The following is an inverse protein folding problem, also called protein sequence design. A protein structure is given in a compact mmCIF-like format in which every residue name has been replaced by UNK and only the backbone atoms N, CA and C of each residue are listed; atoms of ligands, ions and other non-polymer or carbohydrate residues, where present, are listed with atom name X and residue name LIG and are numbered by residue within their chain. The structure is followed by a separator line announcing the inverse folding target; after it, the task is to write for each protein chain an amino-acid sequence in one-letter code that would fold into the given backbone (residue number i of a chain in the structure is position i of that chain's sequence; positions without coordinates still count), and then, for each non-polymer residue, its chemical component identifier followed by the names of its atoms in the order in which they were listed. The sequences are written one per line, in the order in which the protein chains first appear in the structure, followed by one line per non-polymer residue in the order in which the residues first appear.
data_IF_161063885420
#
_entry.id   IF_161063885420
#
_cell.length_a   1.000
_cell.length_b   1.000
_cell.length_c   1.000
_cell.angle_alpha   90.00
_cell.angle_beta   90.00
_cell.angle_gamma   90.00
#
_symmetry.space_group_name_H-M   'P 1'
#
loop_
_entity.id
_entity.type
_entity.pdbx_description
1 polymer ?
#
# COMPACT_ATOMS: atom_id res chain seq x y z
N UNK A 1 -3.75 -45.51 51.10
CA UNK A 1 -2.73 -44.36 50.41
C UNK A 1 -3.37 -44.36 49.26
N UNK A 2 -4.24 -43.09 49.24
CA UNK A 2 -4.60 -42.79 47.93
C UNK A 2 -4.22 -41.84 47.07
N UNK A 3 -3.38 -42.03 45.83
CA UNK A 3 -2.84 -41.34 44.81
C UNK A 3 -3.38 -40.51 44.12
N UNK A 4 -3.33 -38.71 44.86
CA UNK A 4 -4.36 -38.06 43.81
C UNK A 4 -3.90 -37.42 42.77
N UNK A 5 -3.94 -37.59 41.48
CA UNK A 5 -3.37 -37.35 40.23
C UNK A 5 -4.45 -36.23 40.09
N UNK A 6 -3.43 -35.57 40.08
CA UNK A 6 -3.62 -34.13 39.83
C UNK A 6 -2.95 -34.14 37.80
N UNK A 7 -4.48 -33.86 37.31
CA UNK A 7 -3.82 -33.52 35.91
C UNK A 7 -3.98 -31.46 35.81
N UNK A 8 -3.01 -31.15 35.55
CA UNK A 8 -2.22 -29.83 35.05
C UNK A 8 -2.87 -29.71 33.74
N UNK A 9 -4.36 -29.36 33.40
CA UNK A 9 -4.62 -28.85 32.00
C UNK A 9 -3.78 -27.58 31.55
N UNK A 10 -3.13 -27.99 30.84
CA UNK A 10 -2.36 -27.06 30.18
C UNK A 10 -3.26 -26.20 29.38
N UNK A 11 -3.76 -25.65 29.28
CA UNK A 11 -4.92 -24.47 28.68
C UNK A 11 -3.76 -23.77 27.53
N UNK A 12 -3.26 -24.12 26.16
CA UNK A 12 -2.94 -23.23 25.25
C UNK A 12 -3.52 -22.35 25.55
N UNK A 13 -3.16 -21.45 25.43
CA UNK A 13 -4.13 -19.93 24.85
C UNK A 13 -3.46 -19.43 23.47
N UNK A 14 -4.40 -20.15 22.39
CA UNK A 14 -3.53 -20.30 21.40
C UNK A 14 -3.81 -18.68 21.12
N UNK A 15 -2.73 -17.40 21.26
CA UNK A 15 -2.46 -16.41 20.61
C UNK A 15 -2.34 -16.16 19.56
N UNK A 16 -3.93 -16.43 18.74
CA UNK A 16 -4.03 -15.71 17.32
C UNK A 16 -3.59 -14.14 16.94
N UNK A 17 -2.24 -13.75 16.52
CA UNK A 17 -1.72 -12.61 16.33
C UNK A 17 -2.77 -12.30 14.54
N UNK A 18 -3.20 -11.28 14.91
CA UNK A 18 -4.31 -10.70 14.47
C UNK A 18 -3.28 -9.72 13.55
N UNK A 19 -3.24 -10.05 12.15
CA UNK A 19 -2.06 -9.10 11.30
C UNK A 19 -3.12 -7.82 10.51
N UNK A 20 -2.67 -7.19 10.92
CA UNK A 20 -3.68 -5.75 10.27
C UNK A 20 -3.87 -5.98 8.61
N UNK A 21 -4.89 -6.39 8.04
CA UNK A 21 -4.69 -6.56 6.80
C UNK A 21 -5.05 -5.20 6.04
N UNK A 22 -4.15 -5.28 4.59
CA UNK A 22 -4.35 -3.96 4.08
C UNK A 22 -5.66 -3.91 2.97
N UNK A 23 -6.30 -2.72 3.45
CA UNK A 23 -7.32 -2.65 2.44
C UNK A 23 -7.38 -3.24 0.63
N UNK A 24 -6.09 -2.26 0.21
CA UNK A 24 -6.00 -2.84 -0.91
C UNK A 24 -5.92 -4.35 -1.51
N UNK A 25 -6.77 -4.57 -2.21
CA UNK A 25 -7.08 -5.93 -2.73
C UNK A 25 -6.01 -7.10 -3.04
N UNK A 26 -5.01 -6.56 -3.85
CA UNK A 26 -3.69 -6.79 -4.90
C UNK A 26 -2.71 -6.35 -3.68
N UNK A 27 -2.99 -6.06 -2.51
CA UNK A 27 -1.69 -6.30 -1.10
C UNK A 27 -0.99 -7.20 -1.11
N UNK A 28 0.27 -7.36 -1.10
CA UNK A 28 1.30 -8.46 -1.24
C UNK A 28 1.22 -9.46 -2.24
N UNK A 29 0.29 -8.87 -3.51
CA UNK A 29 0.40 -9.96 -4.49
C UNK A 29 1.36 -9.44 -5.65
N UNK A 30 2.44 -10.59 -5.61
CA UNK A 30 3.94 -10.24 -6.68
C UNK A 30 3.57 -10.11 -8.00
N UNK A 31 2.72 -10.39 -8.52
CA UNK A 31 2.94 -9.89 -9.85
C UNK A 31 2.04 -8.84 -9.97
N UNK A 32 0.97 -8.21 -9.24
CA UNK A 32 0.10 -7.18 -8.78
C UNK A 32 1.14 -6.02 -8.82
N UNK A 33 2.06 -6.13 -7.59
CA UNK A 33 3.39 -5.21 -7.44
C UNK A 33 4.48 -5.14 -8.69
N UNK A 34 4.56 -6.00 -9.68
CA UNK A 34 5.76 -5.82 -10.47
C UNK A 34 4.48 -5.47 -11.69
N UNK A 35 3.33 -5.78 -11.94
CA UNK A 35 2.22 -4.90 -12.70
C UNK A 35 1.99 -3.36 -12.64
N UNK A 36 2.38 -3.12 -11.29
CA UNK A 36 2.04 -1.51 -10.75
C UNK A 36 3.64 -1.10 -10.79
N UNK A 37 4.65 -1.50 -10.99
CA UNK A 37 5.92 -0.92 -10.89
C UNK A 37 6.16 -0.37 -12.29
N UNK A 38 5.61 -1.04 -13.33
CA UNK A 38 5.40 -1.39 -14.78
C UNK A 38 4.64 0.23 -15.14
N UNK A 39 3.66 -0.07 -14.47
CA UNK A 39 2.22 1.28 -14.60
C UNK A 39 3.36 2.64 -14.04
N UNK A 40 3.19 2.62 -13.01
CA UNK A 40 4.37 3.70 -11.96
C UNK A 40 5.45 4.52 -12.41
N UNK A 41 6.41 3.80 -13.44
CA UNK A 41 7.52 4.22 -14.30
C UNK A 41 7.03 4.46 -15.73
N UNK A 42 5.89 4.30 -15.79
CA UNK A 42 5.33 5.42 -17.62
C UNK A 42 4.28 6.46 -17.16
N UNK A 43 3.47 6.30 -15.89
CA UNK A 43 2.56 6.65 -15.40
C UNK A 43 3.22 8.52 -14.09
N UNK A 44 3.58 7.30 -13.01
CA UNK A 44 4.23 8.52 -12.16
C UNK A 44 5.31 9.22 -11.79
N UNK A 45 6.63 8.34 -12.51
CA UNK A 45 7.91 8.41 -12.14
C UNK A 45 8.21 9.70 -13.10
N UNK A 46 8.29 10.49 -13.47
CA UNK A 46 8.46 11.78 -14.41
C UNK A 46 8.13 12.67 -13.35
N UNK A 47 7.46 12.34 -12.32
CA UNK A 47 6.55 13.74 -11.43
C UNK A 47 7.50 13.19 -10.13
N UNK A 48 7.05 11.85 -9.39
CA UNK A 48 7.51 11.05 -8.37
C UNK A 48 8.77 10.74 -8.38
N UNK A 49 9.63 11.19 -9.14
CA UNK A 49 11.36 10.06 -9.23
C UNK A 49 10.78 8.90 -9.37
N UNK A 50 11.91 8.17 -10.18
CA UNK A 50 12.18 6.85 -10.74
C UNK A 50 12.01 5.88 -8.95
N UNK A 51 12.95 5.95 -8.19
CA UNK A 51 12.07 5.51 -7.01
C UNK A 51 11.38 6.00 -5.80
N UNK A 52 10.12 6.68 -6.04
CA UNK A 52 9.29 7.53 -5.40
C UNK A 52 9.52 8.30 -4.05
N UNK A 53 10.85 8.76 -4.96
CA UNK A 53 11.42 9.64 -3.46
C UNK A 53 10.72 11.02 -3.27
N UNK A 54 10.00 11.25 -4.45
CA UNK A 54 9.32 12.73 -5.07
C UNK A 54 10.61 13.45 -5.87
N UNK A 55 10.58 14.59 -5.94
CA UNK A 55 11.32 15.29 -6.80
C UNK A 55 11.53 17.13 -5.98
N UNK A 56 12.27 17.54 -6.10
CA UNK A 56 12.39 18.97 -5.52
C UNK A 56 13.80 19.33 -6.74
N UNK A 57 13.00 20.27 -7.50
CA UNK A 57 13.64 21.70 -8.27
C UNK A 57 13.45 22.82 -8.08
N UNK A 58 14.29 23.52 -7.75
CA UNK A 58 13.78 25.03 -7.06
C UNK A 58 12.50 25.57 -7.70
N UNK A 59 11.79 24.92 -8.43
CA UNK A 59 10.27 25.53 -8.52
C UNK A 59 8.88 24.39 -8.61
N UNK A 60 9.55 22.81 -8.48
CA UNK A 60 8.40 22.31 -7.88
C UNK A 60 9.20 21.62 -6.96
N UNK A 61 8.23 21.08 -5.85
CA UNK A 61 7.86 19.98 -5.30
C UNK A 61 6.89 18.95 -5.34
N UNK A 62 7.76 17.68 -5.53
CA UNK A 62 6.53 16.34 -5.40
C UNK A 62 6.74 15.65 -4.24
N UNK A 63 5.68 14.80 -3.87
CA UNK A 63 5.79 14.93 -2.37
C UNK A 63 6.78 13.18 -2.78
N UNK A 64 7.22 12.69 -1.60
CA UNK A 64 8.02 11.35 -1.86
C UNK A 64 6.65 10.21 -1.37
N UNK A 65 6.44 9.28 -2.44
CA UNK A 65 5.29 8.72 -2.00
C UNK A 65 5.76 7.23 -0.96
N UNK A 66 7.00 6.82 -1.13
CA UNK A 66 7.37 6.43 0.19
C UNK A 66 7.13 6.44 1.58
N UNK A 67 7.38 7.95 1.62
CA UNK A 67 6.64 8.35 3.14
C UNK A 67 5.19 9.03 3.37
N UNK A 68 4.30 7.96 2.39
CA UNK A 68 2.88 8.59 2.47
C UNK A 68 2.56 8.09 3.53
N UNK A 69 1.15 8.54 4.35
CA UNK A 69 0.74 8.33 5.63
C UNK A 69 -0.54 8.55 5.48
N UNK A 70 -1.55 8.82 4.60
CA UNK A 70 -2.86 8.71 4.48
C UNK A 70 -4.00 7.47 4.45
N UNK A 71 -3.39 6.60 3.98
CA UNK A 71 -3.89 5.45 4.02
C UNK A 71 -4.37 5.06 2.54
N UNK A 72 -4.89 3.62 2.29
CA UNK A 72 -5.19 3.17 0.87
C UNK A 72 -6.72 4.07 0.03
N UNK A 73 -7.42 3.98 0.92
CA UNK A 73 -8.65 4.78 0.43
C UNK A 73 -8.65 6.58 -0.11
N UNK A 74 -7.67 6.94 0.84
CA UNK A 74 -7.29 8.32 0.08
C UNK A 74 -6.22 8.04 -0.86
N UNK A 75 -5.25 7.35 -0.68
CA UNK A 75 -4.60 7.23 -1.83
C UNK A 75 -5.34 6.56 -3.50
N UNK A 76 -5.81 5.73 -3.46
CA UNK A 76 -6.76 5.33 -4.65
C UNK A 76 -8.20 6.76 -4.93
N UNK A 77 -8.25 7.34 -4.17
CA UNK A 77 -9.10 8.85 -4.62
C UNK A 77 -8.37 9.97 -5.10
N UNK A 78 -7.11 9.84 -4.80
CA UNK A 78 -5.87 10.78 -5.40
C UNK A 78 -5.59 10.95 -6.96
N UNK A 79 -5.15 9.17 -7.01
CA UNK A 79 -4.49 9.23 -8.16
C UNK A 79 -5.47 8.54 -9.08
N UNK A 80 -6.90 8.56 -8.56
CA UNK A 80 -8.26 8.42 -9.32
C UNK A 80 -8.89 9.68 -9.63
N UNK A 81 -9.04 10.86 -9.09
CA UNK A 81 -9.67 11.98 -9.20
C UNK A 81 -8.36 13.29 -9.47
N UNK A 82 -7.24 12.72 -9.04
CA UNK A 82 -6.64 14.13 -8.89
C UNK A 82 -6.47 14.55 -7.75
N UNK A 83 -5.21 15.40 -7.28
CA UNK A 83 -5.69 16.62 -6.32
C UNK A 83 -4.16 17.58 -6.42
N UNK A 84 -5.06 18.79 -6.22
CA UNK A 84 -3.83 19.93 -6.64
C UNK A 84 -3.71 20.12 -8.59
N UNK A 85 -2.18 19.75 -8.50
CA UNK A 85 -1.44 19.62 -9.57
C UNK A 85 -1.42 18.51 -10.39
N UNK A 86 -1.22 17.41 -9.31
CA UNK A 86 -1.72 15.89 -9.98
C UNK A 86 -3.12 15.75 -10.75
N UNK A 87 -2.74 15.62 -12.01
CA UNK A 87 -3.40 14.73 -12.77
C UNK A 87 -4.64 13.67 -12.25
N UNK A 88 -5.78 13.49 -13.00
CA UNK A 88 -6.67 12.50 -12.66
C UNK A 88 -5.78 11.41 -13.40
N UNK A 89 -5.63 10.25 -13.30
CA UNK A 89 -5.82 8.83 -13.81
C UNK A 89 -6.50 7.95 -13.67
N UNK A 90 -7.99 7.91 -13.03
CA UNK A 90 -9.05 7.14 -13.58
C UNK A 90 -9.88 8.11 -14.53
N UNK A 91 -10.89 6.88 -15.06
CA UNK A 91 -11.77 7.16 -15.63
C UNK A 91 -11.49 7.04 -17.36
N UNK A 92 -12.66 7.04 -17.91
CA UNK A 92 -12.42 6.69 -19.64
C UNK A 92 -11.52 7.28 -20.34
N UNK A 93 -10.77 6.12 -20.80
CA UNK A 93 -9.13 6.02 -21.65
C UNK A 93 -7.89 5.95 -20.77
N UNK A 94 -8.09 5.88 -19.65
CA UNK A 94 -7.34 6.07 -18.29
C UNK A 94 -6.84 4.66 -18.15
N UNK A 95 -6.38 4.58 -16.51
CA UNK A 95 -5.89 3.80 -16.20
C UNK A 95 -7.65 2.77 -15.34
N UNK A 96 -7.40 1.46 -15.63
CA UNK A 96 -8.70 0.90 -14.89
C UNK A 96 -8.24 0.93 -13.18
N UNK A 97 -9.78 0.53 -12.89
CA UNK A 97 -9.71 0.12 -11.00
C UNK A 97 -8.44 -0.54 -10.69
N UNK A 98 -8.49 -1.81 -11.28
CA UNK A 98 -7.03 -2.70 -11.38
C UNK A 98 -5.58 -2.40 -11.20
N UNK A 99 -5.74 -1.48 -12.47
CA UNK A 99 -3.92 -0.62 -12.43
C UNK A 99 -4.27 -0.23 -11.63
N UNK A 100 -4.88 0.79 -10.82
CA UNK A 100 -4.75 1.86 -9.97
C UNK A 100 -4.39 1.05 -8.79
N UNK A 101 -5.84 -0.44 -8.46
CA UNK A 101 -4.70 -0.85 -7.56
C UNK A 101 -3.64 -1.61 -7.37
N UNK A 102 -3.05 -1.87 -8.81
CA UNK A 102 -1.77 -2.66 -8.84
C UNK A 102 -0.87 -1.56 -8.94
N UNK A 103 -0.56 -0.12 -9.02
CA UNK A 103 -0.39 1.11 -8.33
C UNK A 103 0.10 1.16 -7.29
N UNK A 104 -1.08 1.26 -6.42
CA UNK A 104 -1.42 1.03 -4.79
C UNK A 104 -0.27 -0.05 -4.34
N UNK A 105 -0.53 -1.05 -5.06
CA UNK A 105 0.41 -2.59 -4.21
C UNK A 105 1.73 -1.81 -4.48
N UNK A 106 2.43 -1.43 -5.95
CA UNK A 106 3.42 -1.54 -5.56
C UNK A 106 4.15 -0.41 -4.43
N UNK A 107 3.60 0.82 -4.89
CA UNK A 107 3.58 1.85 -3.63
C UNK A 107 3.77 1.56 -2.30
N UNK A 108 2.83 0.52 -1.93
CA UNK A 108 2.76 0.23 -0.52
C UNK A 108 3.79 -0.85 -0.26
N UNK A 109 4.60 -1.74 -1.43
CA UNK A 109 5.56 -2.43 -0.89
C UNK A 109 6.77 -1.68 -0.99
N UNK A 110 6.62 -0.81 -1.24
CA UNK A 110 8.10 0.18 -0.99
C UNK A 110 8.26 0.87 -0.08
N UNK A 111 6.72 1.04 0.40
CA UNK A 111 5.88 2.25 1.46
C UNK A 111 7.27 2.05 2.41
N UNK A 112 7.83 3.05 3.27
CA UNK A 112 8.94 3.43 4.41
C UNK A 112 8.22 2.49 5.80
N UNK A 113 6.90 3.07 6.01
CA UNK A 113 6.08 2.26 6.97
C UNK A 113 4.52 1.78 6.06
N UNK A 114 4.47 0.52 6.04
CA UNK A 114 3.47 -0.06 5.56
C UNK A 114 2.02 -0.26 6.79
N UNK A 115 2.09 0.02 8.10
CA UNK A 115 0.53 0.16 8.80
C UNK A 115 0.48 1.41 8.62
N UNK A 116 0.75 2.54 7.13
CA UNK A 116 -0.18 3.87 6.75
C UNK A 116 -0.94 3.20 6.02
N UNK A 117 -0.62 1.76 5.44
CA UNK A 117 -1.84 1.31 4.36
C UNK A 117 -3.01 0.53 4.84
N UNK A 118 -3.35 -0.02 6.28
CA UNK A 118 -3.91 -0.34 6.79
C UNK A 118 -5.54 0.22 7.42
N UNK A 119 -5.44 1.69 6.52
CA UNK A 119 -6.54 2.90 6.75
C UNK A 119 -7.03 2.57 5.62
#
# INVERSE_FOLDING_TARGET
MKIILIIILLSFSSISLTYAKSLNPLSNNQESINSGKKLYAIKCSKCHGPNAKGITNGHTKTPSLKKYKRGYTVFIDIIKNGYIRMPAWGGMGKLNDKQLNEIAAFIESIANNSSNWIK
#
